data_IF_577007224817
#
_entry.id   IF_577007224817
#
_cell.length_a   1.000
_cell.length_b   1.000
_cell.length_c   1.000
_cell.angle_alpha   90.00
_cell.angle_beta   90.00
_cell.angle_gamma   90.00
#
_symmetry.space_group_name_H-M   'P 1'
#
loop_
_entity.id
_entity.type
_entity.pdbx_description
1 polymer ?
#
# COMPACT_ATOMS: atom_id res chain seq x y z
N UNK A 1 -1.96 -0.25 20.89
CA UNK A 1 -0.49 0.18 20.89
C UNK A 1 -0.20 0.42 19.35
N UNK A 2 -0.12 -0.17 18.22
CA UNK A 2 0.25 0.10 17.35
C UNK A 2 -0.16 1.95 16.63
N UNK A 3 -1.27 2.05 16.48
CA UNK A 3 -1.74 3.48 16.25
C UNK A 3 -1.53 4.60 17.28
N UNK A 4 -0.88 4.20 18.24
CA UNK A 4 -0.10 4.55 19.04
C UNK A 4 1.25 5.48 19.04
N UNK A 5 1.95 4.55 18.34
CA UNK A 5 2.87 4.27 18.16
C UNK A 5 2.98 5.05 16.69
N UNK A 6 1.88 4.95 15.63
CA UNK A 6 1.80 5.68 14.12
C UNK A 6 1.85 7.10 14.73
N UNK A 7 0.93 7.63 15.87
CA UNK A 7 0.26 8.29 16.10
C UNK A 7 1.73 9.69 16.72
N UNK A 8 2.76 9.24 17.33
CA UNK A 8 4.19 9.28 18.13
C UNK A 8 4.73 9.90 16.70
N UNK A 9 5.24 9.22 15.79
CA UNK A 9 5.99 9.04 14.90
C UNK A 9 5.29 9.82 13.90
N UNK A 10 4.19 10.01 13.35
CA UNK A 10 3.70 11.40 13.02
C UNK A 10 4.09 12.66 13.47
N UNK A 11 3.37 13.01 14.75
CA UNK A 11 3.93 13.93 15.72
C UNK A 11 5.71 14.68 15.60
N UNK A 12 6.15 13.59 15.36
CA UNK A 12 7.55 13.93 15.78
C UNK A 12 7.84 14.36 13.83
N UNK A 13 7.77 13.53 12.86
CA UNK A 13 8.63 13.72 11.55
C UNK A 13 7.69 14.94 11.04
N UNK A 14 6.28 15.32 11.58
CA UNK A 14 5.36 17.00 11.32
C UNK A 14 5.26 17.97 12.50
N UNK A 15 6.49 17.85 12.82
CA UNK A 15 6.44 18.60 14.34
C UNK A 15 5.93 20.02 13.89
N UNK A 16 6.94 20.36 13.55
CA UNK A 16 6.92 22.07 12.64
C UNK A 16 5.68 22.22 11.88
N UNK A 17 5.19 21.48 11.07
CA UNK A 17 4.03 21.81 10.08
C UNK A 17 3.24 21.69 10.93
N UNK A 18 2.83 20.97 12.55
CA UNK A 18 1.82 20.99 13.26
C UNK A 18 1.02 22.51 14.05
N UNK A 19 2.87 23.56 14.10
CA UNK A 19 2.53 24.72 14.83
C UNK A 19 3.16 25.82 13.45
N UNK A 20 2.80 25.48 12.33
CA UNK A 20 2.67 26.65 11.49
C UNK A 20 1.88 27.75 11.10
N UNK A 21 0.74 27.37 10.98
CA UNK A 21 -0.05 28.02 10.50
C UNK A 21 -1.44 27.48 10.93
N UNK A 22 -2.62 27.81 10.44
CA UNK A 22 -4.13 27.18 11.22
C UNK A 22 -4.32 25.94 9.41
N UNK A 23 -4.07 26.69 8.28
CA UNK A 23 -4.08 26.16 7.06
C UNK A 23 -2.87 24.86 6.88
N UNK A 24 -1.86 25.03 7.65
CA UNK A 24 -1.47 23.53 7.25
C UNK A 24 -1.64 22.74 8.46
N UNK A 25 -1.84 23.69 9.56
CA UNK A 25 -2.17 22.29 10.66
C UNK A 25 -3.63 21.42 10.71
N UNK A 26 -4.77 22.04 9.89
CA UNK A 26 -5.91 21.22 9.49
C UNK A 26 -4.95 20.53 8.13
N UNK A 27 -4.89 21.06 7.43
CA UNK A 27 -4.31 19.73 6.16
C UNK A 27 -3.21 18.69 7.06
N UNK A 28 -2.20 19.08 7.83
CA UNK A 28 -1.25 18.02 8.69
C UNK A 28 -2.43 17.20 9.53
N UNK A 29 -3.80 17.35 10.42
CA UNK A 29 -4.45 16.40 11.36
C UNK A 29 -5.38 15.43 10.16
N UNK A 30 -5.76 16.44 9.40
CA UNK A 30 -6.19 15.06 7.67
C UNK A 30 -4.83 13.95 7.69
N UNK A 31 -4.09 14.20 7.24
CA UNK A 31 -2.62 13.38 7.00
C UNK A 31 -2.97 12.34 8.16
N UNK A 32 -2.90 13.11 9.64
CA UNK A 32 -2.63 12.51 10.74
C UNK A 32 -4.07 10.99 10.76
N UNK A 33 -5.32 11.50 10.31
CA UNK A 33 -6.26 10.71 10.50
C UNK A 33 -6.14 9.96 9.49
N UNK A 34 -5.77 9.98 8.11
CA UNK A 34 -5.84 8.95 7.32
C UNK A 34 -4.73 8.14 7.73
N UNK A 35 -3.51 8.47 8.31
CA UNK A 35 -2.60 7.72 8.69
C UNK A 35 -2.91 6.41 9.66
N UNK A 36 -3.50 6.84 10.84
CA UNK A 36 -4.01 6.47 12.12
C UNK A 36 -5.34 5.15 11.46
N UNK A 37 -6.16 5.73 10.12
CA UNK A 37 -7.11 5.33 9.32
C UNK A 37 -6.45 3.90 8.95
N UNK A 38 -5.31 3.70 8.01
CA UNK A 38 -4.79 2.49 7.47
C UNK A 38 -4.45 1.59 8.52
N UNK A 39 -3.88 1.48 9.61
CA UNK A 39 -3.70 0.91 10.59
C UNK A 39 -5.02 -0.16 10.73
N UNK A 40 -6.08 0.72 11.07
CA UNK A 40 -7.71 -0.23 11.09
C UNK A 40 -8.04 -0.41 9.79
N UNK A 41 -7.98 0.27 8.62
CA UNK A 41 -8.30 -0.31 7.48
C UNK A 41 -7.61 -1.55 7.09
N UNK A 42 -5.90 -1.96 7.80
CA UNK A 42 -5.58 -3.21 7.02
C UNK A 42 -6.24 -4.29 8.24
N UNK A 43 -6.21 -3.80 9.44
CA UNK A 43 -6.35 -4.71 10.35
C UNK A 43 -7.90 -5.47 10.13
N UNK A 44 -9.01 -4.61 9.68
CA UNK A 44 -10.56 -5.28 8.69
C UNK A 44 -10.42 -5.76 7.74
N UNK A 45 -8.90 -5.49 6.95
CA UNK A 45 -8.74 -6.38 5.08
C UNK A 45 -8.37 -7.47 6.10
N UNK A 46 -7.76 -8.10 6.88
CA UNK A 46 -6.80 -9.11 7.36
C UNK A 46 -7.98 -10.33 7.79
N UNK A 47 -8.48 -8.99 9.09
CA UNK A 47 -9.18 -9.74 10.06
C UNK A 47 -11.27 -10.43 8.94
N UNK A 48 -11.30 -9.64 8.17
CA UNK A 48 -12.69 -9.72 7.01
C UNK A 48 -11.92 -11.24 6.53
N UNK A 49 -11.07 -11.31 6.13
CA UNK A 49 -10.41 -11.88 4.58
C UNK A 49 -9.80 -13.31 5.57
N UNK A 50 -9.32 -13.56 6.62
CA UNK A 50 -8.65 -14.99 7.29
C UNK A 50 -7.33 -14.80 6.97
N UNK A 51 -6.48 -13.92 6.65
CA UNK A 51 -5.24 -13.64 5.62
C UNK A 51 -4.31 -14.15 7.20
N UNK A 52 -4.19 -14.28 7.52
CA UNK A 52 -3.31 -14.41 8.87
C UNK A 52 -4.47 -15.14 10.11
N UNK A 53 -3.62 -15.52 11.29
CA UNK A 53 -3.99 -16.46 12.08
C UNK A 53 -4.17 -15.65 13.26
N UNK A 54 -5.08 -14.27 13.47
CA UNK A 54 -5.72 -13.26 14.12
C UNK A 54 -5.04 -12.80 15.53
N UNK A 55 -3.40 -13.16 14.64
CA UNK A 55 -2.20 -12.40 15.47
C UNK A 55 -2.01 -10.38 15.10
N UNK A 56 -1.04 -9.92 16.28
CA UNK A 56 -1.44 -8.83 15.57
C UNK A 56 0.34 -8.32 14.79
N UNK A 57 0.69 -9.58 14.40
CA UNK A 57 1.94 -9.66 13.93
C UNK A 57 1.81 -8.05 12.46
N UNK A 58 1.34 -8.81 11.49
CA UNK A 58 1.29 -7.82 10.73
C UNK A 58 0.57 -6.36 10.89
N UNK A 59 -0.24 -6.07 11.77
CA UNK A 59 -0.18 -4.62 12.26
C UNK A 59 0.86 -3.94 12.72
N UNK A 60 1.54 -4.67 13.48
CA UNK A 60 3.01 -4.07 13.87
C UNK A 60 3.73 -3.89 12.68
N UNK A 61 3.84 -5.12 11.91
CA UNK A 61 4.78 -4.94 11.01
C UNK A 61 4.54 -3.51 10.04
N UNK A 62 3.45 -3.78 10.13
CA UNK A 62 2.93 -2.43 8.87
C UNK A 62 3.08 -1.00 9.78
N UNK A 63 3.31 -1.08 11.41
CA UNK A 63 3.38 0.41 12.08
C UNK A 63 5.04 0.49 12.29
N UNK A 64 5.83 -0.75 11.95
CA UNK A 64 6.99 -0.34 11.84
C UNK A 64 7.92 0.07 10.94
N UNK A 65 7.00 -0.04 9.33
CA UNK A 65 7.42 0.13 8.38
C UNK A 65 7.22 1.94 8.41
N UNK A 66 6.41 2.66 8.81
CA UNK A 66 6.53 3.97 9.19
C UNK A 66 7.80 4.15 9.83
N UNK A 67 7.98 3.56 10.74
CA UNK A 67 9.05 4.03 11.49
C UNK A 67 10.46 3.81 10.83
N UNK A 68 10.41 2.70 9.66
CA UNK A 68 11.51 2.56 8.52
C UNK A 68 11.39 3.79 7.34
N UNK A 69 10.13 3.99 7.64
CA UNK A 69 10.02 5.33 6.08
C UNK A 69 9.21 6.30 6.66
N UNK A 70 9.50 7.34 7.73
CA UNK A 70 8.84 8.25 7.97
C UNK A 70 8.01 9.39 7.01
N UNK A 71 9.36 9.74 6.28
CA UNK A 71 8.85 10.56 5.26
C UNK A 71 7.54 10.37 4.18
N UNK A 72 7.16 9.12 4.65
CA UNK A 72 5.81 8.23 3.82
C UNK A 72 4.89 9.47 4.62
N UNK A 73 4.70 9.86 5.44
CA UNK A 73 3.59 10.18 6.68
C UNK A 73 3.18 11.88 5.92
N UNK A 74 4.65 12.77 4.98
CA UNK A 74 4.61 13.71 5.15
C UNK A 74 3.82 14.09 3.55
N UNK A 75 3.96 13.21 2.88
CA UNK A 75 3.36 13.26 1.33
C UNK A 75 1.61 12.99 1.48
N UNK A 76 0.89 14.18 1.32
CA UNK A 76 -0.43 14.17 1.07
C UNK A 76 -0.90 13.00 0.24
N UNK A 77 -0.49 13.48 -1.02
CA UNK A 77 -0.91 12.81 -2.45
C UNK A 77 -0.66 11.31 -2.26
N UNK A 78 0.80 10.87 -1.47
CA UNK A 78 0.55 9.00 -1.76
C UNK A 78 0.14 8.31 -0.07
N UNK A 79 -0.36 9.14 0.41
CA UNK A 79 -1.52 8.70 1.41
C UNK A 79 -2.23 8.80 0.94
N UNK A 80 -3.21 9.19 0.20
CA UNK A 80 -4.59 9.51 -0.50
C UNK A 80 -4.36 8.53 -1.69
N UNK A 81 -3.52 8.23 -2.04
CA UNK A 81 -3.03 7.10 -3.15
C UNK A 81 -3.41 5.86 -3.10
N UNK A 82 -2.44 6.16 -1.46
CA UNK A 82 -2.30 4.34 -1.01
C UNK A 82 -3.62 4.02 -0.31
N UNK A 83 -4.66 5.24 -0.03
CA UNK A 83 -5.64 5.04 0.96
C UNK A 83 -6.23 4.05 -0.05
N UNK A 84 -6.58 4.71 -1.66
CA UNK A 84 -7.92 4.54 -2.24
C UNK A 84 -6.99 3.04 -3.18
N UNK A 85 -5.83 2.24 -2.86
CA UNK A 85 -5.23 1.39 -3.19
C UNK A 85 -5.58 0.46 -2.68
N UNK A 86 -5.53 0.71 -1.23
CA UNK A 86 -5.81 -0.05 0.16
C UNK A 86 -7.80 -0.45 -0.20
N UNK A 87 -8.47 0.75 -0.64
CA UNK A 87 -9.79 0.34 -0.64
C UNK A 87 -9.71 -0.73 -2.03
N UNK A 88 -8.99 -0.56 -3.06
CA UNK A 88 -9.35 -2.05 -4.46
C UNK A 88 -9.06 -2.67 -3.88
N UNK A 89 -7.45 -3.05 -2.71
CA UNK A 89 -6.89 -4.29 -2.66
C UNK A 89 -8.23 -4.86 -1.87
N UNK A 90 -8.81 -4.05 -0.69
CA UNK A 90 -9.67 -4.31 0.25
C UNK A 90 -11.09 -5.63 -0.61
N UNK A 91 -11.79 -4.74 -1.92
CA UNK A 91 -12.55 -5.77 -2.44
C UNK A 91 -12.20 -6.39 -3.56
N UNK A 92 -10.91 -6.26 -4.12
CA UNK A 92 -10.21 -7.64 -4.57
C UNK A 92 -10.10 -9.39 -3.63
N UNK A 93 -9.52 -8.80 -2.85
CA UNK A 93 -9.54 -10.00 -1.38
C UNK A 93 -10.92 -10.31 -1.27
N UNK A 94 -11.92 -9.49 -1.05
CA UNK A 94 -13.37 -10.06 -0.66
C UNK A 94 -13.48 -11.31 -1.75
N UNK A 95 -13.15 -10.66 -2.95
CA UNK A 95 -13.84 -11.80 -3.93
C UNK A 95 -13.56 -13.27 -3.87
N UNK A 96 -12.79 -13.93 -2.77
CA UNK A 96 -13.01 -15.54 -2.65
C UNK A 96 -14.09 -15.68 -1.58
N UNK A 97 -15.19 -14.82 -1.38
CA UNK A 97 -16.50 -15.22 -1.15
C UNK A 97 -17.32 -15.53 -1.95
N UNK A 98 -17.52 -14.94 -3.31
CA UNK A 98 -17.83 -14.97 -4.69
C UNK A 98 -19.56 -14.19 -4.62
N UNK A 99 -19.12 -13.13 -3.46
CA UNK A 99 -20.40 -12.43 -3.15
C UNK A 99 -20.52 -11.10 -4.44
N UNK A 100 -20.87 -10.40 -4.41
CA UNK A 100 -21.32 -9.17 -5.39
C UNK A 100 -20.68 -9.26 -6.50
N UNK A 101 -19.66 -10.01 -7.21
CA UNK A 101 -18.76 -10.13 -7.83
C UNK A 101 -18.53 -8.72 -8.48
N UNK A 102 -19.62 -8.09 -9.12
CA UNK A 102 -19.83 -7.57 -10.39
C UNK A 102 -19.58 -5.94 -9.34
N UNK A 103 -20.10 -5.86 -8.44
CA UNK A 103 -19.97 -4.66 -7.80
C UNK A 103 -18.29 -4.52 -7.24
N UNK A 104 -18.12 -5.71 -6.63
CA UNK A 104 -16.41 -5.28 -6.25
C UNK A 104 -15.40 -4.85 -7.74
N UNK A 105 -15.55 -5.72 -8.55
CA UNK A 105 -14.92 -5.70 -9.81
C UNK A 105 -15.07 -4.15 -10.26
N UNK A 106 -16.35 -3.52 -9.84
CA UNK A 106 -16.54 -2.02 -10.31
C UNK A 106 -15.67 -1.05 -9.12
N UNK A 107 -15.46 -1.19 -8.26
CA UNK A 107 -15.05 -0.81 -7.01
C UNK A 107 -14.14 -0.96 -6.86
N UNK A 108 -12.96 -1.99 -7.57
CA UNK A 108 -11.50 -2.36 -7.93
C UNK A 108 -11.05 -1.36 -9.08
N UNK A 109 -11.76 -1.40 -9.71
CA UNK A 109 -11.91 -0.24 -10.97
C UNK A 109 -11.64 1.41 -10.25
N UNK A 110 -12.64 1.72 -9.96
CA UNK A 110 -13.10 2.96 -9.84
C UNK A 110 -11.98 3.29 -8.60
N UNK A 111 -11.65 2.43 -7.70
CA UNK A 111 -10.50 2.82 -6.45
C UNK A 111 -9.21 3.07 -7.07
N UNK A 112 -8.84 2.18 -7.66
CA UNK A 112 -7.20 2.23 -8.64
C UNK A 112 -7.47 3.73 -9.41
N UNK A 113 -8.69 3.95 -10.12
CA UNK A 113 -8.99 5.31 -10.87
C UNK A 113 -8.38 6.61 -10.09
N UNK A 114 -8.80 6.21 -8.94
CA UNK A 114 -8.59 7.68 -8.27
C UNK A 114 -7.68 8.21 -7.33
N UNK A 115 -6.74 6.26 -6.88
CA UNK A 115 -5.66 6.53 -6.73
C UNK A 115 -4.64 7.49 -7.36
N UNK A 116 -4.75 6.60 -8.99
CA UNK A 116 -4.63 7.13 -10.21
C UNK A 116 -4.22 8.67 -10.27
N UNK A 117 -5.18 9.70 -9.77
CA UNK A 117 -5.33 11.26 -9.87
C UNK A 117 -4.54 11.82 -8.51
N UNK A 118 -4.27 11.29 -7.35
CA UNK A 118 -3.26 11.70 -6.61
C UNK A 118 -1.61 11.08 -7.39
N UNK A 119 -1.54 9.66 -6.98
CA UNK A 119 -0.32 9.33 -7.82
C UNK A 119 -0.19 8.70 -9.17
N UNK A 120 0.22 8.82 -10.50
CA UNK A 120 -0.17 8.47 -12.01
C UNK A 120 0.02 7.19 -11.77
N UNK A 121 1.57 6.47 -11.08
CA UNK A 121 2.06 5.11 -10.96
C UNK A 121 1.48 4.31 -10.24
N UNK A 122 0.04 5.05 -9.69
CA UNK A 122 -0.39 3.83 -8.88
C UNK A 122 -1.47 2.85 -10.35
N UNK A 123 -1.68 3.26 -11.17
CA UNK A 123 -2.46 2.99 -12.21
C UNK A 123 -2.01 1.66 -12.77
N UNK A 124 -0.70 1.19 -12.10
CA UNK A 124 -0.41 -0.57 -11.98
C UNK A 124 -0.65 -1.18 -11.39
N UNK A 125 -1.74 -0.71 -10.29
CA UNK A 125 -2.52 -1.44 -9.33
C UNK A 125 -3.70 -2.30 -10.20
N UNK A 126 -3.79 -1.68 -11.28
CA UNK A 126 -4.94 -2.19 -12.53
C UNK A 126 -4.45 -3.44 -12.85
N UNK A 127 -3.14 -4.13 -13.03
CA UNK A 127 -2.34 -5.08 -12.89
C UNK A 127 -3.13 -5.75 -11.85
N UNK A 128 -2.69 -5.63 -10.86
CA UNK A 128 -3.82 -6.94 -9.81
C UNK A 128 -5.05 -7.19 -9.65
N UNK A 129 -5.79 -6.36 -10.29
CA UNK A 129 -7.64 -6.12 -11.20
C UNK A 129 -7.28 -7.37 -12.17
N UNK A 130 -6.57 -7.23 -13.07
CA UNK A 130 -6.70 -8.46 -14.14
C UNK A 130 -5.90 -9.79 -13.39
N UNK A 131 -5.44 -9.83 -12.58
CA UNK A 131 -4.60 -11.17 -11.77
C UNK A 131 -6.47 -11.75 -11.15
N UNK A 132 -7.08 -10.93 -10.48
CA UNK A 132 -8.16 -11.21 -9.80
C UNK A 132 -9.15 -11.62 -10.66
N UNK A 133 -9.44 -10.89 -11.93
CA UNK A 133 -10.32 -11.36 -13.04
C UNK A 133 -9.89 -12.44 -13.42
N UNK A 134 -8.52 -12.91 -13.63
CA UNK A 134 -7.98 -14.43 -13.71
C UNK A 134 -8.49 -15.78 -13.14
N UNK A 135 -8.80 -15.41 -11.88
CA UNK A 135 -9.02 -16.24 -10.89
C UNK A 135 -10.38 -15.82 -10.87
N UNK A 136 -11.18 -15.11 -10.11
CA UNK A 136 -12.36 -14.87 -10.07
C UNK A 136 -14.00 -14.64 -11.36
N UNK A 137 -13.50 -14.38 -12.27
CA UNK A 137 -14.11 -13.91 -13.69
C UNK A 137 -14.85 -15.44 -14.01
N UNK A 138 -14.70 -16.24 -13.98
CA UNK A 138 -14.80 -17.81 -14.01
C UNK A 138 -15.55 -17.91 -15.58
N UNK A 139 -14.39 -17.07 -16.57
CA UNK A 139 -14.84 -16.98 -17.98
C UNK A 139 -16.15 -15.80 -18.40
N UNK A 140 -16.50 -15.35 -17.69
CA UNK A 140 -17.41 -14.41 -17.74
C UNK A 140 -17.32 -12.86 -18.50
N UNK A 141 -17.64 -12.66 -19.79
CA UNK A 141 -16.73 -11.48 -20.43
C UNK A 141 -17.59 -10.52 -19.95
N UNK A 142 -18.85 -10.17 -19.21
CA UNK A 142 -19.39 -9.27 -18.58
C UNK A 142 -18.47 -8.76 -17.58
N UNK A 143 -18.04 -9.97 -16.58
CA UNK A 143 -16.96 -9.38 -15.28
C UNK A 143 -16.32 -8.52 -15.82
N UNK A 144 -15.17 -9.16 -16.88
CA UNK A 144 -13.80 -8.48 -17.51
C UNK A 144 -14.37 -7.08 -17.91
N UNK A 145 -14.99 -6.76 -18.39
CA UNK A 145 -15.43 -5.32 -18.70
C UNK A 145 -15.54 -4.20 -17.48
N UNK A 146 -16.53 -4.89 -16.44
CA UNK A 146 -16.91 -3.87 -15.17
C UNK A 146 -15.88 -3.47 -14.46
N UNK A 147 -14.67 -3.63 -14.21
CA UNK A 147 -13.45 -2.76 -13.73
C UNK A 147 -13.18 -1.31 -14.66
N UNK A 148 -13.40 -1.70 -15.97
CA UNK A 148 -12.94 -0.36 -17.31
C UNK A 148 -14.37 0.50 -17.14
N UNK A 149 -15.53 0.03 -16.75
CA UNK A 149 -16.34 1.24 -16.68
C UNK A 149 -16.48 1.51 -15.25
N UNK A 150 -15.59 1.20 -14.12
CA UNK A 150 -15.34 2.02 -12.98
C UNK A 150 -14.78 2.77 -13.06
N UNK A 151 -13.40 2.61 -13.76
CA UNK A 151 -12.23 3.35 -14.25
C UNK A 151 -12.31 4.41 -15.28
N UNK A 152 -13.92 4.07 -16.31
CA UNK A 152 -14.36 5.08 -17.32
C UNK A 152 -15.29 6.36 -16.05
N UNK A 153 -16.14 5.94 -15.21
CA UNK A 153 -16.72 6.52 -13.80
C UNK A 153 -15.97 7.73 -13.67
N UNK A 154 -14.65 7.33 -12.97
CA UNK A 154 -13.78 8.67 -12.45
C UNK A 154 -13.44 9.67 -13.72
N UNK A 155 -13.01 9.10 -14.64
CA UNK A 155 -12.69 9.61 -16.09
C UNK A 155 -13.86 10.55 -16.11
N UNK A 156 -15.12 10.54 -16.22
CA UNK A 156 -15.98 11.06 -16.18
C UNK A 156 -16.50 12.23 -15.81
N UNK A 157 -16.26 11.78 -14.20
CA UNK A 157 -16.55 12.91 -13.01
C UNK A 157 -14.99 13.60 -12.80
N UNK A 158 -14.28 13.46 -13.44
CA UNK A 158 -12.62 14.68 -13.43
C UNK A 158 -13.14 15.60 -14.65
N UNK A 159 -13.62 15.17 -15.59
CA UNK A 159 -14.07 16.01 -17.00
C UNK A 159 -15.14 16.83 -16.44
N UNK A 160 -16.34 16.29 -16.04
CA UNK A 160 -17.32 17.35 -15.31
C UNK A 160 -16.65 18.40 -14.26
N UNK A 161 -15.58 17.85 -13.39
CA UNK A 161 -15.43 18.66 -12.74
C UNK A 161 -14.45 19.80 -12.82
N UNK A 162 -13.76 19.35 -14.20
CA UNK A 162 -12.65 20.37 -15.26
C UNK A 162 -13.49 21.05 -15.32
N UNK A 163 -14.86 20.64 -16.50
CA UNK A 163 -15.36 21.46 -17.21
C UNK A 163 -16.13 22.30 -16.17
N UNK A 164 -16.58 22.39 -15.03
CA UNK A 164 -17.59 23.40 -14.18
C UNK A 164 -16.37 24.47 -13.42
N UNK A 165 -14.96 24.26 -13.19
CA UNK A 165 -14.34 24.89 -11.90
C UNK A 165 -13.18 25.48 -12.79
N UNK A 166 -13.01 24.90 -14.25
CA UNK A 166 -11.55 25.18 -15.33
C UNK A 166 -11.98 25.44 -16.24
N UNK A 167 -12.93 25.19 -16.92
CA UNK A 167 -13.59 25.68 -18.33
C UNK A 167 -12.78 24.63 -18.85
N UNK A 168 -12.17 23.45 -19.09
CA UNK A 168 -11.04 22.35 -19.84
C UNK A 168 -11.58 20.88 -19.57
N UNK A 169 -11.47 19.78 -20.49
CA UNK A 169 -11.84 19.08 -20.48
C UNK A 169 -10.93 18.28 -19.05
N UNK A 170 -9.28 18.24 -19.93
CA UNK A 170 -8.54 18.32 -19.19
C UNK A 170 -7.17 18.54 -19.07
N UNK A 171 -6.78 18.44 -17.75
CA UNK A 171 -5.67 19.50 -17.49
C UNK A 171 -4.26 18.55 -17.26
N UNK A 172 -3.02 19.09 -17.87
CA UNK A 172 -2.12 18.44 -18.31
C UNK A 172 -1.59 18.22 -16.57
N UNK A 173 -2.05 18.61 -15.46
CA UNK A 173 -1.64 18.23 -14.27
C UNK A 173 -2.86 17.03 -14.05
N UNK A 174 -3.69 16.92 -14.34
CA UNK A 174 -4.28 15.67 -13.69
C UNK A 174 -3.17 13.97 -14.25
N UNK A 175 -3.05 13.85 -15.14
CA UNK A 175 -2.40 12.79 -15.51
C UNK A 175 -0.27 12.99 -15.41
N UNK A 176 0.11 13.86 -14.55
CA UNK A 176 1.17 13.87 -14.41
C UNK A 176 2.20 12.80 -14.18
N UNK A 177 3.10 12.38 -15.50
CA UNK A 177 4.10 11.11 -16.22
C UNK A 177 5.05 11.54 -15.59
N UNK A 178 6.06 12.18 -14.19
CA UNK A 178 6.75 12.10 -13.84
C UNK A 178 7.55 10.77 -13.46
N UNK A 179 8.95 10.67 -13.79
CA UNK A 179 9.45 9.31 -13.56
C UNK A 179 10.84 9.69 -13.45
N UNK A 180 11.85 9.32 -12.42
CA UNK A 180 12.65 9.50 -12.19
C UNK A 180 13.65 7.77 -11.60
N UNK A 181 15.15 8.28 -12.44
CA UNK A 181 15.85 7.09 -12.38
C UNK A 181 17.30 7.28 -11.79
N UNK A 182 17.18 8.45 -11.26
CA UNK A 182 18.25 9.30 -10.37
C UNK A 182 18.06 8.63 -8.85
N UNK A 183 18.75 7.53 -8.43
CA UNK A 183 18.84 7.16 -7.06
C UNK A 183 20.08 7.56 -6.04
N UNK A 184 20.38 8.95 -6.28
CA UNK A 184 22.01 9.46 -5.80
C UNK A 184 21.15 9.79 -4.13
N UNK A 185 20.08 9.89 -3.84
CA UNK A 185 19.90 9.99 -2.82
C UNK A 185 19.34 8.59 -1.61
N UNK A 186 19.69 7.50 -2.24
CA UNK A 186 19.87 6.36 -1.73
C UNK A 186 20.82 5.50 -1.32
N UNK A 187 21.97 6.74 -2.14
CA UNK A 187 23.48 6.31 -1.67
C UNK A 187 23.85 6.68 -0.35
N UNK A 188 23.25 7.43 1.07
CA UNK A 188 23.28 7.57 2.01
C UNK A 188 23.35 6.46 2.54
N UNK A 189 24.17 6.55 3.70
CA UNK A 189 24.17 5.15 4.83
C UNK A 189 22.74 4.61 5.25
N UNK A 190 22.06 6.06 5.66
CA UNK A 190 20.99 5.90 5.70
C UNK A 190 20.07 4.83 5.29
N UNK A 191 19.80 5.58 4.08
CA UNK A 191 18.76 4.72 2.95
C UNK A 191 19.38 3.31 2.94
N UNK A 192 20.87 3.27 2.34
CA UNK A 192 21.42 1.59 2.20
C UNK A 192 21.25 0.62 3.33
N UNK A 193 21.10 1.44 4.57
CA UNK A 193 20.77 0.11 5.87
C UNK A 193 18.87 0.28 5.89
N UNK A 194 18.18 0.93 5.86
CA UNK A 194 16.88 0.62 5.43
C UNK A 194 16.56 0.15 4.80
N UNK A 195 17.05 0.15 3.23
CA UNK A 195 16.50 -0.36 1.95
C UNK A 195 17.03 -2.13 1.75
N UNK A 196 18.48 -1.99 2.35
CA UNK A 196 19.17 -3.61 2.83
C UNK A 196 18.26 -4.35 3.74
N UNK A 197 17.78 -3.92 4.63
CA UNK A 197 16.72 -4.48 5.81
C UNK A 197 15.28 -4.49 5.06
N UNK A 198 14.43 -3.80 4.63
CA UNK A 198 13.33 -3.93 3.77
C UNK A 198 13.69 -4.98 2.78
N UNK A 199 14.67 -4.89 1.71
CA UNK A 199 14.60 -5.77 0.38
C UNK A 199 15.38 -7.51 1.14
N UNK A 200 16.06 -7.63 1.47
CA UNK A 200 16.57 -8.90 2.61
C UNK A 200 15.30 -9.52 3.11
N UNK A 201 14.84 -8.81 3.86
CA UNK A 201 13.42 -9.05 4.42
C UNK A 201 12.09 -9.50 3.66
N UNK A 202 12.42 -8.62 2.78
CA UNK A 202 11.09 -8.85 1.72
C UNK A 202 11.56 -10.66 0.76
N UNK A 203 12.55 -10.42 0.29
CA UNK A 203 13.19 -11.39 -0.55
C UNK A 203 12.55 -12.94 -0.09
N UNK A 204 13.63 -12.88 1.01
CA UNK A 204 13.37 -14.02 2.06
C UNK A 204 12.06 -14.48 2.23
N UNK A 205 11.35 -13.41 3.11
CA UNK A 205 9.67 -13.87 3.55
C UNK A 205 8.69 -14.04 2.48
N UNK A 206 9.05 -13.49 0.90
CA UNK A 206 8.59 -14.10 -0.50
C UNK A 206 8.49 -14.90 -1.07
N UNK A 207 10.02 -15.55 -0.47
CA UNK A 207 10.38 -17.30 -0.87
C UNK A 207 9.42 -17.81 -0.49
N UNK A 208 9.48 -17.94 1.06
CA UNK A 208 8.82 -18.43 2.18
C UNK A 208 7.33 -18.46 1.57
N UNK A 209 6.72 -17.65 1.65
CA UNK A 209 5.26 -17.24 1.05
C UNK A 209 5.14 -18.25 0.21
N UNK A 210 5.49 -18.09 -0.92
CA UNK A 210 5.28 -18.77 -2.50
C UNK A 210 5.11 -20.18 -1.96
N UNK A 211 6.27 -20.97 -1.58
CA UNK A 211 6.29 -22.12 -1.01
C UNK A 211 4.83 -22.44 -0.37
N UNK A 212 5.01 -21.69 0.72
CA UNK A 212 3.48 -22.02 1.60
C UNK A 212 2.32 -22.24 0.72
N UNK A 213 2.54 -20.98 -0.06
CA UNK A 213 0.85 -20.59 -0.69
C UNK A 213 0.22 -21.95 -1.27
N UNK A 214 1.16 -23.13 -1.57
CA UNK A 214 0.59 -24.43 -1.86
C UNK A 214 -0.33 -25.39 -1.47
N UNK A 215 0.23 -25.21 0.07
CA UNK A 215 -0.44 -25.78 1.09
C UNK A 215 -1.83 -24.70 2.00
N UNK A 216 -2.33 -23.92 1.24
CA UNK A 216 -3.43 -22.71 1.53
C UNK A 216 -4.35 -23.45 0.57
N UNK A 217 -5.79 -23.48 1.55
CA UNK A 217 -7.02 -23.69 0.83
C UNK A 217 -7.22 -22.98 -0.56
N UNK A 218 -7.54 -23.92 -1.23
CA UNK A 218 -8.35 -23.86 -2.67
C UNK A 218 -8.99 -22.17 -2.47
N UNK A 219 -9.66 -22.13 -1.67
CA UNK A 219 -10.72 -20.83 -1.37
C UNK A 219 -9.74 -19.36 -1.15
N UNK A 220 -8.73 -19.56 -0.80
CA UNK A 220 -7.55 -18.47 0.13
C UNK A 220 -6.60 -17.99 -1.28
N UNK A 221 -6.38 -19.39 -1.37
CA UNK A 221 -5.06 -19.09 -2.30
C UNK A 221 -4.84 -18.34 -3.39
N UNK A 222 -6.26 -17.86 -4.18
CA UNK A 222 -6.26 -16.39 -4.88
C UNK A 222 -6.14 -15.16 -4.19
N UNK A 223 -6.68 -14.90 -3.05
CA UNK A 223 -6.15 -13.80 -1.89
C UNK A 223 -4.65 -13.70 -1.78
N UNK A 224 -3.81 -14.31 -1.36
CA UNK A 224 -2.64 -14.78 -0.97
C UNK A 224 -1.71 -13.92 -2.30
N UNK A 225 -2.05 -15.01 -3.69
CA UNK A 225 -1.20 -14.25 -5.19
C UNK A 225 -1.53 -12.87 -5.29
N UNK A 226 -3.01 -12.16 -5.10
CA UNK A 226 -3.13 -10.74 -5.29
C UNK A 226 -2.31 -10.25 -4.14
N UNK A 227 -1.92 -10.39 -2.67
CA UNK A 227 -1.10 -9.74 -2.02
C UNK A 227 0.47 -9.87 -2.27
N UNK A 228 0.32 -11.11 -3.40
CA UNK A 228 2.10 -11.44 -4.08
C UNK A 228 2.47 -10.33 -5.13
N UNK A 229 1.21 -10.48 -6.02
CA UNK A 229 0.90 -9.34 -7.01
C UNK A 229 1.70 -8.08 -6.70
N UNK A 230 0.61 -7.24 -5.67
CA UNK A 230 0.26 -6.09 -4.52
C UNK A 230 1.54 -5.93 -4.75
N UNK A 231 2.28 -6.56 -4.00
CA UNK A 231 3.97 -6.53 -3.71
C UNK A 231 5.57 -5.94 -4.61
N UNK A 232 4.98 -7.14 -5.73
CA UNK A 232 5.60 -6.69 -6.84
C UNK A 232 5.47 -5.47 -7.72
N UNK A 233 4.11 -5.16 -8.01
CA UNK A 233 3.76 -4.05 -8.40
C UNK A 233 4.24 -2.89 -7.49
N UNK A 234 4.09 -2.95 -5.95
CA UNK A 234 4.41 -1.59 -5.32
C UNK A 234 5.71 -1.39 -5.45
N UNK A 235 6.93 -2.49 -5.75
CA UNK A 235 8.42 -2.49 -6.06
C UNK A 235 8.49 -1.41 -7.29
N UNK A 236 7.84 -2.30 -8.52
CA UNK A 236 7.82 -1.46 -9.56
C UNK A 236 7.36 -0.06 -9.48
N UNK A 237 6.20 0.41 -8.80
CA UNK A 237 6.07 1.72 -8.59
C UNK A 237 7.31 2.75 -7.65
N UNK A 238 7.91 1.90 -6.78
CA UNK A 238 9.30 2.46 -6.17
C UNK A 238 10.19 2.78 -7.08
N UNK A 239 10.66 1.43 -7.96
CA UNK A 239 11.76 1.90 -9.20
C UNK A 239 11.20 3.02 -10.14
N UNK A 240 10.09 3.34 -10.66
CA UNK A 240 9.75 4.40 -11.26
C UNK A 240 9.32 5.95 -10.56
N UNK A 241 9.04 5.95 -9.22
CA UNK A 241 8.65 6.87 -8.10
C UNK A 241 9.51 8.15 -9.03
N UNK A 242 9.01 9.47 -9.18
CA UNK A 242 9.76 10.60 -9.38
C UNK A 242 10.65 10.99 -8.44
N UNK A 243 9.92 10.68 -7.12
CA UNK A 243 11.01 11.33 -5.92
C UNK A 243 11.15 9.95 -4.79
N UNK A 244 13.06 9.85 -5.06
CA UNK A 244 13.49 9.56 -4.25
C UNK A 244 13.40 9.64 -2.50
N UNK A 245 12.67 9.10 -2.03
CA UNK A 245 12.94 9.60 -0.54
C UNK A 245 12.18 8.43 0.73
N UNK A 246 12.30 7.05 -0.12
CA UNK A 246 11.56 6.25 1.14
C UNK A 246 10.09 6.55 1.05
N UNK A 247 9.40 7.40 0.97
CA UNK A 247 7.79 7.31 0.94
C UNK A 247 6.94 7.00 -0.05
N UNK A 248 7.93 6.45 -1.00
CA UNK A 248 7.18 5.78 -2.62
C UNK A 248 6.70 4.04 -2.50
N UNK A 249 7.85 3.41 -0.96
CA UNK A 249 7.35 2.02 -0.48
C UNK A 249 5.81 2.31 0.00
N UNK A 250 5.82 3.22 0.59
CA UNK A 250 3.91 3.00 1.24
C UNK A 250 2.83 2.24 0.63
N UNK A 251 3.22 2.10 -0.90
CA UNK A 251 2.93 1.43 -1.22
C UNK A 251 2.89 -0.37 -0.99
N UNK A 252 3.89 -0.48 -0.69
CA UNK A 252 4.58 -2.04 -0.24
C UNK A 252 4.10 -2.20 1.26
N UNK A 253 3.88 -1.23 1.91
CA UNK A 253 3.55 -1.52 3.86
C UNK A 253 2.22 -2.80 3.85
N UNK A 254 1.24 -2.40 3.22
CA UNK A 254 -0.05 -3.49 3.37
C UNK A 254 0.48 -4.87 2.83
N UNK A 255 0.94 -5.08 1.97
CA UNK A 255 0.89 -6.41 1.15
C UNK A 255 2.41 -6.92 2.03
N UNK A 256 3.47 -6.47 2.47
CA UNK A 256 4.32 -6.91 2.95
C UNK A 256 4.13 -7.06 4.21
N UNK A 257 3.74 -6.48 4.91
CA UNK A 257 3.31 -6.16 6.31
C UNK A 257 2.46 -7.99 6.37
N UNK A 258 1.57 -8.34 5.66
CA UNK A 258 0.66 -9.55 5.42
C UNK A 258 1.54 -10.70 5.13
N UNK A 259 2.75 -10.62 4.64
CA UNK A 259 3.53 -11.49 4.00
C UNK A 259 4.46 -11.68 5.24
N UNK A 260 5.21 -11.04 5.58
CA UNK A 260 5.61 -10.95 7.00
C UNK A 260 5.04 -11.69 8.30
N UNK A 261 3.55 -11.12 8.34
CA UNK A 261 2.83 -12.31 9.46
C UNK A 261 2.85 -13.28 9.00
N UNK A 262 2.14 -13.66 7.83
CA UNK A 262 2.47 -15.40 7.89
C UNK A 262 3.42 -16.32 7.43
N UNK A 263 4.92 -15.77 6.97
CA UNK A 263 5.93 -16.05 7.49
C UNK A 263 6.16 -16.31 8.89
N UNK A 264 6.21 -15.44 10.32
CA UNK A 264 6.11 -15.18 11.48
C UNK A 264 5.19 -16.51 12.17
N UNK A 265 4.31 -16.52 11.54
CA UNK A 265 3.36 -17.42 11.83
C UNK A 265 3.46 -19.10 11.34
N UNK A 266 4.63 -19.47 10.57
CA UNK A 266 5.25 -20.77 9.82
C UNK A 266 6.17 -21.08 10.53
N UNK A 267 7.43 -19.90 10.79
CA UNK A 267 8.72 -20.51 11.50
C UNK A 267 8.50 -20.94 12.96
N UNK A 268 8.96 -21.18 12.97
CA UNK A 268 9.21 -22.66 13.96
C UNK A 268 10.01 -21.77 14.99
N UNK A 269 10.98 -21.95 14.33
CA UNK A 269 12.79 -20.78 15.19
C UNK A 269 12.00 -19.34 15.76
N UNK A 270 12.35 -19.51 16.93
CA UNK A 270 11.45 -18.24 17.86
C UNK A 270 12.90 -17.20 17.51
N UNK A 271 14.07 -17.70 17.69
CA UNK A 271 15.19 -16.87 17.28
C UNK A 271 14.92 -15.71 16.08
N UNK A 272 14.41 -16.71 14.73
CA UNK A 272 14.36 -15.85 13.57
C UNK A 272 12.96 -14.47 13.66
N UNK A 273 12.09 -14.91 14.37
CA UNK A 273 11.10 -14.04 14.18
C UNK A 273 11.87 -13.14 15.22
N UNK A 274 12.54 -13.24 15.82
CA UNK A 274 13.13 -11.97 16.97
C UNK A 274 13.94 -11.18 16.09
N UNK A 275 14.88 -11.72 15.12
CA UNK A 275 15.46 -10.93 14.10
C UNK A 275 14.94 -9.99 13.34
N UNK A 276 14.12 -10.48 12.91
CA UNK A 276 13.19 -9.68 11.95
C UNK A 276 12.56 -8.47 12.93
N UNK A 277 11.66 -8.28 13.62
CA UNK A 277 11.35 -7.25 14.36
C UNK A 277 12.24 -7.21 14.87
N UNK A 278 13.33 -7.47 15.46
CA UNK A 278 14.59 -6.52 15.89
C UNK A 278 15.49 -5.87 15.09
N UNK A 279 15.47 -6.11 13.38
CA UNK A 279 15.57 -5.29 12.97
C UNK A 279 14.87 -3.93 12.48
N UNK A 280 13.31 -4.52 12.26
CA UNK A 280 12.64 -3.20 11.73
C UNK A 280 12.49 -2.45 13.00
N UNK A 281 13.00 -2.48 14.35
CA UNK A 281 12.76 -1.36 15.41
C UNK A 281 14.23 -0.73 15.70
N UNK A 282 15.24 -1.58 15.42
CA UNK A 282 17.01 -0.73 15.95
C UNK A 282 16.72 -0.04 14.60
N UNK A 283 16.82 -0.71 13.21
CA UNK A 283 17.22 0.16 12.19
C UNK A 283 16.58 1.41 12.04
N UNK A 284 15.64 2.21 12.35
CA UNK A 284 14.81 3.42 12.46
C UNK A 284 16.07 4.48 13.24
N UNK A 285 16.26 3.30 14.14
CA UNK A 285 16.83 4.68 15.47
C UNK A 285 18.29 4.54 15.59
N UNK A 286 18.51 3.50 14.34
CA UNK A 286 19.66 3.73 14.15
C UNK A 286 20.15 4.73 12.71
N UNK A 287 19.01 4.75 11.92
CA UNK A 287 19.03 5.79 10.62
C UNK A 287 18.79 7.22 10.96
N UNK A 288 18.19 7.36 12.11
CA UNK A 288 18.16 8.61 12.97
C UNK A 288 19.56 9.60 13.21
N UNK A 289 20.60 7.98 13.57
CA UNK A 289 21.84 8.58 13.80
C UNK A 289 23.00 8.85 13.25
N UNK A 290 22.99 8.41 11.87
CA UNK A 290 23.80 8.34 10.62
C UNK A 290 23.54 9.94 9.94
#
# INVERSE_FOLDING_TARGET
MVAGFVIVLFVTSNFNQLFADVSTALKTSVRLIVAVFFVFLLDFIISKNNLTKKNGYAIMTFGLLFGLFPEALRYSDLLFANLFVLFALRRLISLQTNLHTKKKFFDAGFWVMMATLFHFWSVLFFAVVIVALIYHSKNNLKNVIIPFVGVATVILLLVAYNIIVHDTYIKPTNFSRYASVDYSVYNSSEFILELTVLFTSLVWTLIYFFKNIQDKNKKLKPSFFLIAWSSVIAILIAIIAPVKNGSEFIFLFAPFSIIMANYIEVVSEKWFKEVFISLLIIVPIISLLL
#
